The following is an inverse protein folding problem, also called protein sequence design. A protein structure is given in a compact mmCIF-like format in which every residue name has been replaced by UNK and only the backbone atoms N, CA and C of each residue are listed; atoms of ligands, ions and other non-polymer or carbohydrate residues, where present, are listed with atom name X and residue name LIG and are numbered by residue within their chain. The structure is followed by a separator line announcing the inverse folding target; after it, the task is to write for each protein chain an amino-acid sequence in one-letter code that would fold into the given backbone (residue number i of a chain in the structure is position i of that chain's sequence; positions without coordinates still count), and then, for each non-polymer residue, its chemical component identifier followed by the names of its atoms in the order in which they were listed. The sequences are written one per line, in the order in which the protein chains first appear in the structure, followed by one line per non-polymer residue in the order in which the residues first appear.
data_IF_190998010388
#
_entry.id   IF_190998010388
#
_cell.length_a   1.000
_cell.length_b   1.000
_cell.length_c   1.000
_cell.angle_alpha   90.00
_cell.angle_beta   90.00
_cell.angle_gamma   90.00
#
_symmetry.space_group_name_H-M   'P 1'
#
loop_
_entity.id
_entity.type
_entity.pdbx_description
1 polymer ?
#
# COMPACT_ATOMS: atom_id res chain seq x y z
N UNK A 1 -14.80 -28.18 -2.83
CA UNK A 1 -14.83 -27.72 -1.90
C UNK A 1 -13.46 -26.22 -2.29
N UNK A 2 -14.28 -24.97 -2.22
CA UNK A 2 -12.68 -24.00 -2.65
C UNK A 2 -11.79 -23.86 -1.62
N UNK A 3 -10.47 -22.91 -2.30
CA UNK A 3 -9.38 -22.98 -1.67
C UNK A 3 -9.81 -21.90 -0.09
N UNK A 4 -10.49 -21.46 -0.32
CA UNK A 4 -11.14 -20.59 1.28
C UNK A 4 -12.24 -20.22 1.49
N UNK A 5 -12.94 -20.16 1.86
CA UNK A 5 -14.61 -20.16 2.48
C UNK A 5 -14.88 -18.57 2.99
N UNK A 6 -15.62 -18.01 2.78
CA UNK A 6 -16.16 -16.94 3.34
C UNK A 6 -17.11 -16.80 3.89
N UNK A 7 -17.02 -15.93 4.91
CA UNK A 7 -18.11 -15.46 5.51
C UNK A 7 -18.97 -14.90 5.84
N UNK A 8 -20.51 -13.90 5.64
CA UNK A 8 -20.68 -12.99 6.21
C UNK A 8 -22.08 -13.03 7.69
N UNK A 9 -21.80 -12.01 8.45
CA UNK A 9 -23.25 -12.72 9.53
C UNK A 9 -23.60 -13.63 9.58
N UNK A 10 -22.61 -14.80 9.46
CA UNK A 10 -22.78 -16.14 10.12
C UNK A 10 -22.33 -17.38 8.74
N UNK A 11 -23.28 -16.56 7.54
CA UNK A 11 -23.62 -16.98 6.20
C UNK A 11 -22.33 -17.24 5.41
N UNK A 12 -22.62 -18.55 4.66
CA UNK A 12 -21.31 -18.73 4.08
C UNK A 12 -21.79 -17.65 2.38
N UNK A 13 -20.76 -17.28 1.70
CA UNK A 13 -20.98 -16.79 0.53
C UNK A 13 -20.71 -17.69 -0.39
N UNK A 14 -21.51 -17.33 -1.77
CA UNK A 14 -20.96 -17.82 -2.86
C UNK A 14 -19.71 -17.40 -3.68
N UNK A 15 -19.37 -16.26 -3.82
CA UNK A 15 -18.25 -15.59 -4.14
C UNK A 15 -17.28 -14.88 -3.21
N UNK A 16 -16.28 -15.08 -3.80
CA UNK A 16 -15.41 -13.84 -3.19
C UNK A 16 -15.57 -12.53 -3.02
N UNK A 17 -15.49 -11.76 -2.13
CA UNK A 17 -16.31 -10.55 -1.35
C UNK A 17 -15.24 -9.81 -1.75
N UNK A 18 -15.84 -8.73 -2.35
CA UNK A 18 -14.67 -7.54 -2.66
C UNK A 18 -14.15 -7.06 -1.71
N UNK A 19 -12.62 -6.76 -2.03
CA UNK A 19 -11.85 -6.19 -0.99
C UNK A 19 -12.08 -4.92 -0.92
N UNK A 20 -12.25 -4.21 0.26
CA UNK A 20 -11.72 -2.42 0.36
C UNK A 20 -10.39 -1.88 0.14
N UNK A 21 -9.97 -0.60 -0.36
CA UNK A 21 -8.63 -0.30 0.27
C UNK A 21 -9.11 0.26 1.70
N UNK A 22 -7.87 0.19 2.36
CA UNK A 22 -7.51 1.05 3.66
C UNK A 22 -6.07 1.15 3.88
N UNK A 23 -6.22 2.77 4.27
CA UNK A 23 -4.65 2.82 4.67
C UNK A 23 -3.91 2.43 5.34
N UNK A 24 -3.04 1.57 5.20
CA UNK A 24 -2.24 1.55 5.74
C UNK A 24 -1.47 2.40 7.04
N UNK A 25 -1.84 1.34 8.03
CA UNK A 25 -1.15 1.70 9.56
C UNK A 25 0.14 2.26 9.66
N UNK A 26 0.50 3.36 9.63
CA UNK A 26 1.92 3.80 9.82
C UNK A 26 2.60 2.92 11.72
N UNK A 27 4.18 2.74 10.92
CA UNK A 27 5.06 2.23 12.12
C UNK A 27 5.53 3.16 12.57
N UNK A 28 4.28 3.28 13.72
CA UNK A 28 5.21 4.35 14.79
C UNK A 28 6.32 4.68 15.73
N UNK A 29 6.66 3.11 15.49
CA UNK A 29 8.36 2.97 16.53
C UNK A 29 9.33 3.12 15.44
N UNK A 30 8.73 3.19 14.51
CA UNK A 30 9.84 3.77 13.03
C UNK A 30 9.71 5.11 13.09
N UNK A 31 8.92 5.83 12.90
CA UNK A 31 8.53 6.79 12.84
C UNK A 31 9.03 8.04 13.98
N UNK A 32 8.93 7.37 15.37
CA UNK A 32 9.02 8.23 16.35
C UNK A 32 10.72 7.93 16.14
N UNK A 33 11.76 7.09 15.79
CA UNK A 33 12.83 7.54 15.57
C UNK A 33 13.26 8.92 14.80
N UNK A 34 12.61 9.08 13.67
CA UNK A 34 12.71 9.91 12.42
C UNK A 34 12.84 11.63 13.57
N UNK A 35 11.98 12.00 14.35
CA UNK A 35 12.46 13.07 15.25
C UNK A 35 12.25 14.32 13.92
N UNK A 36 11.66 14.87 12.84
CA UNK A 36 11.51 15.93 12.17
C UNK A 36 10.84 16.81 13.16
N UNK A 37 10.76 18.33 12.71
CA UNK A 37 10.41 19.34 13.36
C UNK A 37 9.84 20.29 12.54
N UNK A 38 9.07 21.27 12.53
CA UNK A 38 9.21 22.38 11.96
C UNK A 38 9.62 23.78 11.36
N UNK A 39 10.77 23.25 12.53
CA UNK A 39 12.08 24.42 12.23
C UNK A 39 12.19 24.94 10.99
N UNK A 40 12.79 25.82 10.37
CA UNK A 40 13.49 25.95 9.18
C UNK A 40 14.51 25.53 8.50
N UNK A 41 14.39 24.30 7.70
CA UNK A 41 15.25 24.11 7.15
C UNK A 41 16.97 24.73 6.86
N UNK A 42 17.69 23.84 7.05
CA UNK A 42 19.18 25.15 7.50
C UNK A 42 20.83 24.05 6.76
N UNK A 43 21.43 25.00 5.75
CA UNK A 43 22.59 24.21 5.56
C UNK A 43 23.49 23.59 6.11
N UNK A 44 24.59 22.82 5.88
CA UNK A 44 25.76 22.38 6.45
C UNK A 44 26.26 23.74 7.54
N UNK A 45 26.49 24.86 6.88
CA UNK A 45 26.65 26.40 6.95
C UNK A 45 25.55 26.90 8.09
N UNK A 46 24.60 26.27 8.77
CA UNK A 46 23.75 27.17 9.13
C UNK A 46 22.87 28.12 8.52
N UNK A 47 23.10 28.70 7.65
CA UNK A 47 22.44 29.72 6.56
C UNK A 47 20.78 28.73 6.33
N UNK A 48 20.15 29.62 6.35
CA UNK A 48 18.85 28.93 5.74
C UNK A 48 18.44 28.69 4.75
N UNK A 49 17.64 27.96 4.41
CA UNK A 49 16.97 26.83 3.24
C UNK A 49 15.82 27.43 2.62
N UNK A 50 15.68 28.29 1.65
CA UNK A 50 14.58 28.83 1.43
C UNK A 50 13.81 28.12 -0.53
N UNK A 51 12.85 27.11 -0.19
CA UNK A 51 12.40 26.56 -0.85
C UNK A 51 11.27 26.88 -1.60
N UNK A 52 10.94 26.22 -2.43
CA UNK A 52 9.46 26.68 -3.30
C UNK A 52 8.23 25.84 -3.28
N UNK A 53 7.53 26.29 -2.42
CA UNK A 53 6.03 25.06 -1.70
C UNK A 53 5.04 25.63 -2.68
N UNK A 54 5.48 26.30 -3.17
CA UNK A 54 3.91 27.33 -4.22
C UNK A 54 3.49 26.12 -5.25
N UNK A 55 1.93 25.54 -5.43
CA UNK A 55 2.05 24.65 -6.77
C UNK A 55 1.38 25.87 -7.49
N UNK A 56 1.96 25.72 -8.68
CA UNK A 56 1.95 26.74 -9.73
C UNK A 56 1.40 25.71 -11.06
N UNK A 57 0.61 26.53 -11.97
CA UNK A 57 0.22 25.76 -13.17
C UNK A 57 0.57 26.90 -14.31
N UNK A 58 2.10 26.56 -14.53
CA UNK A 58 2.44 27.31 -15.36
C UNK A 58 1.76 27.10 -17.19
N UNK A 59 0.67 26.15 -17.61
CA UNK A 59 0.62 25.87 -18.78
C UNK A 59 -0.60 26.13 -18.62
N UNK A 60 -1.40 26.30 -17.38
CA UNK A 60 -2.88 27.07 -17.37
C UNK A 60 -3.03 27.92 -18.33
N UNK A 61 -4.26 28.05 -18.96
CA UNK A 61 -4.45 29.08 -20.16
C UNK A 61 -4.57 30.77 -19.32
N UNK A 62 -4.54 30.86 -18.06
CA UNK A 62 -4.57 32.36 -17.12
C UNK A 62 -3.16 32.80 -16.88
N UNK A 63 -1.77 31.81 -16.86
CA UNK A 63 -0.38 31.62 -16.56
C UNK A 63 0.43 31.92 -18.08
N UNK A 64 -0.24 31.44 -19.17
CA UNK A 64 -0.15 31.78 -20.75
C UNK A 64 -0.26 33.28 -21.13
N UNK A 65 -1.76 33.73 -20.65
CA UNK A 65 -2.12 34.70 -20.56
C UNK A 65 -1.26 35.73 -20.37
N UNK A 66 -1.02 35.31 -18.74
CA UNK A 66 -0.16 36.79 -18.18
C UNK A 66 1.19 36.66 -18.67
N UNK A 67 1.79 35.62 -19.17
CA UNK A 67 3.08 35.17 -19.40
C UNK A 67 3.20 36.24 -20.86
N UNK A 68 2.59 36.25 -21.72
CA UNK A 68 2.11 37.14 -23.04
C UNK A 68 1.90 38.30 -22.30
N UNK A 69 1.29 38.97 -21.90
CA UNK A 69 0.80 40.66 -20.72
C UNK A 69 2.70 40.58 -20.18
N UNK A 70 3.41 39.95 -19.97
CA UNK A 70 4.66 40.35 -19.51
C UNK A 70 5.87 40.51 -20.59
N UNK A 71 5.50 39.70 -21.56
CA UNK A 71 6.30 40.21 -22.84
C UNK A 71 6.43 41.24 -23.21
N UNK A 72 4.64 40.94 -23.83
CA UNK A 72 4.13 42.63 -24.20
C UNK A 72 4.98 43.74 -24.09
N UNK A 73 4.67 43.87 -22.52
CA UNK A 73 5.22 44.66 -21.50
C UNK A 73 6.38 45.24 -22.00
N UNK A 74 7.44 44.05 -21.73
CA UNK A 74 9.17 44.18 -21.67
C UNK A 74 9.23 44.98 -23.28
N UNK A 75 8.85 44.30 -24.18
CA UNK A 75 8.70 44.55 -25.81
C UNK A 75 9.25 46.15 -25.67
N UNK A 76 7.08 46.74 -25.23
CA UNK A 76 7.17 48.07 -25.23
C UNK A 76 8.71 48.63 -24.33
N UNK A 77 8.69 48.23 -23.35
CA UNK A 77 10.00 49.12 -22.63
C UNK A 77 11.67 49.31 -23.20
N UNK A 78 11.48 48.27 -23.74
CA UNK A 78 12.61 48.51 -24.72
C UNK A 78 12.40 49.33 -25.90
N UNK A 79 11.41 49.16 -26.88
CA UNK A 79 11.44 50.08 -27.74
C UNK A 79 11.46 51.44 -26.87
N UNK A 80 11.02 52.03 -25.84
CA UNK A 80 10.41 53.14 -25.53
C UNK A 80 12.27 53.51 -25.20
N UNK A 81 12.96 52.61 -24.72
CA UNK A 81 14.39 52.96 -24.19
C UNK A 81 15.12 53.01 -25.92
N UNK A 82 15.05 52.16 -26.87
CA UNK A 82 15.67 52.45 -27.84
C UNK A 82 15.28 54.23 -28.58
N UNK A 83 13.89 53.79 -28.82
CA UNK A 83 13.66 55.40 -29.10
C UNK A 83 14.13 56.71 -28.65
N UNK A 84 14.10 56.33 -27.21
CA UNK A 84 14.75 57.48 -25.99
C UNK A 84 16.71 57.20 -26.36
N UNK A 85 16.84 56.53 -26.66
CA UNK A 85 18.45 56.46 -26.97
C UNK A 85 18.58 57.38 -28.47
N UNK A 86 17.77 56.94 -29.42
CA UNK A 86 17.91 57.43 -30.78
C UNK A 86 17.35 58.92 -31.21
N UNK A 87 17.00 59.40 -30.26
CA UNK A 87 16.24 60.69 -30.57
C UNK A 87 16.91 61.67 -29.73
N UNK A 88 17.46 63.01 -30.96
CA UNK A 88 18.69 63.61 -30.76
C UNK A 88 17.83 64.67 -29.55
N UNK A 89 16.34 64.92 -29.39
CA UNK A 89 15.29 65.89 -28.20
C UNK A 89 14.79 65.83 -27.51
N UNK A 90 15.54 64.99 -26.59
CA UNK A 90 15.41 64.35 -25.32
C UNK A 90 14.01 64.72 -24.68
N UNK A 91 12.83 64.90 -25.16
CA UNK A 91 11.37 65.67 -24.39
C UNK A 91 10.45 64.11 -24.17
N UNK A 92 10.77 64.34 -22.19
CA UNK A 92 9.87 63.42 -21.86
C UNK A 92 8.26 63.50 -21.95
N UNK A 93 7.94 64.61 -22.42
CA UNK A 93 6.49 65.10 -22.16
C UNK A 93 5.97 64.31 -23.78
N UNK A 94 6.40 64.73 -24.62
CA UNK A 94 6.17 64.17 -25.79
C UNK A 94 6.42 62.82 -26.07
N UNK A 95 7.12 62.10 -25.40
CA UNK A 95 7.46 60.48 -25.60
C UNK A 95 6.17 59.93 -24.49
N UNK A 96 6.08 60.38 -23.81
CA UNK A 96 5.01 60.21 -22.58
C UNK A 96 3.61 59.93 -23.70
N UNK A 97 3.30 61.24 -24.71
CA UNK A 97 1.80 61.44 -25.23
C UNK A 97 2.45 60.36 -26.02
N UNK A 98 3.44 60.18 -27.13
CA UNK A 98 3.08 59.37 -28.20
C UNK A 98 2.85 58.06 -28.03
N UNK A 99 3.76 57.41 -26.81
CA UNK A 99 3.51 56.07 -26.25
C UNK A 99 2.25 55.70 -25.29
N UNK A 100 1.29 57.24 -24.86
CA UNK A 100 -0.09 57.15 -24.46
C UNK A 100 0.42 56.62 -22.62
N UNK A 101 1.80 56.69 -21.79
CA UNK A 101 1.80 56.65 -20.98
C UNK A 101 2.07 57.50 -20.02
N UNK A 102 1.31 57.77 -18.58
CA UNK A 102 2.26 58.31 -17.42
C UNK A 102 3.13 58.68 -17.37
N UNK A 103 3.81 60.32 -17.21
CA UNK A 103 5.57 60.66 -17.00
C UNK A 103 6.16 59.56 -15.81
N UNK A 104 5.41 59.48 -14.98
CA UNK A 104 5.89 59.00 -13.71
C UNK A 104 6.72 57.23 -14.31
N UNK A 105 5.79 56.76 -15.18
CA UNK A 105 6.06 55.38 -15.48
C UNK A 105 7.13 55.51 -17.02
N UNK A 106 6.62 56.05 -17.08
CA UNK A 106 8.04 56.56 -18.37
C UNK A 106 9.11 56.96 -17.80
N UNK A 107 9.51 57.52 -16.83
CA UNK A 107 10.70 57.90 -15.89
C UNK A 107 11.46 56.13 -15.44
N UNK A 108 10.24 55.38 -14.68
CA UNK A 108 10.22 54.32 -14.34
C UNK A 108 10.99 53.66 -15.41
N UNK A 109 10.72 53.28 -16.72
CA UNK A 109 10.75 52.39 -17.72
C UNK A 109 12.23 53.01 -18.28
N UNK A 110 12.62 54.18 -18.42
CA UNK A 110 14.03 54.75 -18.64
C UNK A 110 14.82 54.74 -17.74
N UNK A 111 14.72 54.56 -16.42
CA UNK A 111 15.51 53.78 -15.53
C UNK A 111 15.85 52.45 -15.31
N UNK A 112 14.78 51.45 -15.98
CA UNK A 112 15.08 49.92 -15.82
C UNK A 112 16.60 49.38 -16.37
N UNK A 113 16.81 48.75 -15.75
CA UNK A 113 18.30 48.15 -16.40
C UNK A 113 17.77 46.49 -16.81
N UNK A 114 18.29 46.35 -17.77
CA UNK A 114 18.10 44.88 -18.69
C UNK A 114 18.06 43.44 -17.81
N UNK A 115 18.48 43.36 -16.34
CA UNK A 115 18.47 43.00 -15.34
C UNK A 115 16.89 42.92 -14.64
N UNK A 116 16.23 44.28 -14.48
CA UNK A 116 15.06 44.86 -13.97
C UNK A 116 13.75 43.85 -15.31
N UNK A 117 14.29 44.23 -16.37
CA UNK A 117 13.36 43.75 -17.74
C UNK A 117 13.22 42.02 -17.64
N UNK A 118 14.69 41.49 -17.65
CA UNK A 118 14.75 40.04 -17.71
C UNK A 118 13.74 39.18 -16.29
N UNK A 119 13.81 40.34 -14.98
CA UNK A 119 13.31 40.02 -13.94
C UNK A 119 11.48 40.27 -14.18
N UNK A 120 11.46 40.91 -14.93
CA UNK A 120 9.61 40.65 -15.35
C UNK A 120 9.60 39.22 -15.83
N UNK A 121 10.28 38.71 -16.56
CA UNK A 121 9.51 37.83 -17.34
C UNK A 121 8.79 36.58 -16.13
N UNK A 122 9.33 36.27 -14.89
CA UNK A 122 9.22 35.91 -13.82
C UNK A 122 7.51 36.39 -13.49
N UNK A 123 6.39 34.82 -13.01
CA UNK A 123 5.49 35.56 -12.12
C UNK A 123 5.64 35.98 -11.13
N UNK A 124 5.45 37.16 -10.60
CA UNK A 124 5.53 37.43 -8.77
C UNK A 124 4.92 36.49 -7.61
N UNK A 125 5.57 36.60 -7.18
CA UNK A 125 5.86 35.81 -5.93
C UNK A 125 4.96 36.25 -4.81
N UNK A 126 3.30 36.57 -4.85
CA UNK A 126 2.89 36.76 -4.09
C UNK A 126 2.68 35.94 -2.65
N UNK A 127 2.58 37.15 -1.64
CA UNK A 127 2.74 36.18 -0.30
C UNK A 127 1.30 35.27 -0.11
N UNK A 128 1.20 34.36 0.72
CA UNK A 128 0.26 32.63 0.35
C UNK A 128 -0.53 33.53 1.65
N UNK A 129 -1.62 32.95 1.74
CA UNK A 129 -2.58 32.66 3.15
C UNK A 129 -2.62 31.68 3.76
N UNK A 130 -2.14 31.94 4.85
CA UNK A 130 -1.62 30.93 5.99
C UNK A 130 -2.73 29.77 6.27
N UNK A 131 -2.21 28.53 6.40
CA UNK A 131 -3.03 26.96 6.23
C UNK A 131 -2.34 26.83 7.30
N UNK A 132 -3.22 24.85 7.46
CA UNK A 132 -2.70 24.13 8.28
C UNK A 132 -1.60 23.43 7.69
N UNK A 133 -1.19 23.81 6.83
CA UNK A 133 -0.35 22.64 5.84
C UNK A 133 0.97 23.82 6.54
N UNK A 134 1.07 24.83 6.08
CA UNK A 134 2.36 25.50 6.50
C UNK A 134 3.04 25.12 7.77
N UNK A 135 2.47 24.77 8.55
CA UNK A 135 3.35 23.74 10.41
C UNK A 135 4.11 22.32 9.36
N UNK A 136 3.63 22.03 7.90
CA UNK A 136 4.10 20.71 8.10
C UNK A 136 5.03 21.11 7.09
N UNK A 137 5.75 22.50 6.25
CA UNK A 137 6.03 22.37 4.85
C UNK A 137 8.05 22.27 4.85
N UNK A 138 8.40 22.40 6.70
CA UNK A 138 9.57 22.41 6.69
C UNK A 138 10.29 20.95 7.10
N UNK A 139 8.50 19.94 7.80
CA UNK A 139 9.24 18.22 7.72
C UNK A 139 8.87 17.45 6.48
N UNK A 140 7.99 18.16 5.26
CA UNK A 140 8.16 17.33 4.42
C UNK A 140 9.17 17.52 3.15
N UNK A 141 10.23 18.65 3.59
CA UNK A 141 11.41 19.30 2.75
C UNK A 141 12.48 18.42 3.67
N UNK A 142 12.28 18.77 4.32
CA UNK A 142 13.76 18.16 5.81
C UNK A 142 14.04 16.57 5.31
N UNK A 143 12.47 15.54 5.65
CA UNK A 143 12.45 14.22 5.40
C UNK A 143 12.95 13.98 3.78
N UNK A 144 12.54 14.90 3.20
CA UNK A 144 12.66 14.78 1.73
C UNK A 144 14.30 14.56 1.04
N UNK A 145 14.65 15.83 1.36
CA UNK A 145 15.91 16.53 1.59
C UNK A 145 17.28 14.45 2.13
N UNK A 146 16.87 14.17 3.22
CA UNK A 146 17.27 13.00 3.81
C UNK A 146 17.12 12.22 3.29
N UNK A 147 16.36 12.34 1.45
CA UNK A 147 15.89 11.20 0.50
C UNK A 147 14.69 10.09 0.91
N UNK A 148 14.34 10.07 2.18
CA UNK A 148 13.00 8.93 2.32
C UNK A 148 11.60 9.36 1.44
N UNK A 149 11.16 7.92 1.10
CA UNK A 149 10.18 8.30 0.14
C UNK A 149 8.78 8.96 0.65
N UNK A 150 7.81 9.08 -0.25
CA UNK A 150 6.84 9.55 -0.04
C UNK A 150 5.69 9.00 1.04
N UNK A 151 5.47 8.18 1.18
CA UNK A 151 4.82 7.47 2.06
C UNK A 151 5.32 7.80 3.37
N UNK A 152 6.43 7.81 3.32
CA UNK A 152 7.44 7.52 4.65
C UNK A 152 6.71 9.26 5.38
N UNK A 153 6.71 10.36 4.79
CA UNK A 153 6.50 11.46 4.59
C UNK A 153 5.05 11.03 4.92
N UNK A 154 4.18 11.03 4.40
CA UNK A 154 2.94 10.98 4.43
C UNK A 154 2.50 10.79 6.05
N UNK A 155 3.21 8.75 5.73
CA UNK A 155 2.71 8.75 7.63
C UNK A 155 3.38 9.09 8.52
N UNK A 156 4.75 10.43 8.62
CA UNK A 156 5.27 10.99 9.44
C UNK A 156 4.10 12.28 9.76
N UNK A 157 3.60 12.83 8.78
CA UNK A 157 2.89 13.37 8.79
C UNK A 157 1.63 13.18 9.97
N UNK A 158 1.27 12.21 9.39
CA UNK A 158 -0.26 11.22 10.00
C UNK A 158 0.45 10.95 11.65
N UNK A 159 1.69 10.51 12.14
CA UNK A 159 1.92 10.57 13.17
C UNK A 159 2.12 11.78 13.92
N UNK A 160 2.54 12.67 13.43
CA UNK A 160 2.56 14.08 13.62
C UNK A 160 1.34 15.19 13.94
N UNK A 161 -0.06 14.07 13.87
CA UNK A 161 -0.84 14.79 14.10
C UNK A 161 -1.91 15.67 13.32
N UNK A 162 -1.24 15.68 11.80
CA UNK A 162 -1.98 16.03 10.45
C UNK A 162 -3.28 15.43 10.10
N UNK A 163 -4.09 16.28 10.34
CA UNK A 163 -5.60 15.60 10.19
C UNK A 163 -6.37 15.94 8.40
N UNK A 164 -5.13 16.54 7.55
CA UNK A 164 -5.61 16.62 6.60
C UNK A 164 -5.91 15.42 5.90
N UNK A 165 -7.10 15.88 4.49
CA UNK A 165 -7.21 14.66 4.06
C UNK A 165 -6.15 14.26 2.92
N UNK A 166 -6.17 12.95 2.60
CA UNK A 166 -4.92 12.37 2.03
C UNK A 166 -4.52 13.26 0.39
N UNK A 167 -5.38 13.79 0.24
CA UNK A 167 -5.25 13.99 -1.51
C UNK A 167 -4.22 15.75 -1.33
N UNK A 168 -4.96 16.18 -0.12
CA UNK A 168 -4.62 17.57 0.48
C UNK A 168 -2.81 17.56 0.78
N UNK A 169 -2.65 16.86 1.44
CA UNK A 169 -0.97 16.39 2.04
C UNK A 169 -0.11 15.96 0.48
N UNK A 170 -0.86 14.70 -0.06
CA UNK A 170 -0.31 13.94 -1.43
C UNK A 170 0.23 15.66 -2.78
N UNK A 171 -0.73 16.14 -2.52
CA UNK A 171 -0.58 17.52 -3.32
C UNK A 171 0.61 18.36 -2.54
N UNK A 172 0.76 18.73 -1.58
CA UNK A 172 1.77 19.10 -0.82
C UNK A 172 3.02 18.58 -1.31
N UNK A 173 2.85 17.20 -0.89
CA UNK A 173 4.44 16.23 -0.92
C UNK A 173 4.82 16.09 -2.72
N UNK A 174 3.64 16.26 -3.31
CA UNK A 174 4.47 16.50 -4.94
C UNK A 174 4.85 17.97 -5.23
N UNK A 175 3.90 18.81 -4.50
CA UNK A 175 4.77 20.29 -4.95
C UNK A 175 6.04 20.44 -4.51
N UNK A 176 6.36 19.88 -3.45
CA UNK A 176 7.38 20.40 -2.68
C UNK A 176 8.76 19.40 -4.15
N UNK A 177 8.33 17.83 -3.64
CA UNK A 177 9.13 17.71 -4.86
C UNK A 177 9.34 18.22 -6.09
N UNK A 178 8.60 18.37 -6.54
CA UNK A 178 8.32 18.80 -7.97
C UNK A 178 9.70 19.72 -8.03
N UNK A 179 9.12 21.31 -7.32
CA UNK A 179 10.02 22.43 -7.09
C UNK A 179 11.56 22.37 -7.02
N UNK A 180 11.42 21.72 -6.22
CA UNK A 180 12.84 21.18 -5.03
C UNK A 180 13.62 20.14 -5.29
N UNK A 181 13.34 19.21 -5.68
CA UNK A 181 14.16 17.58 -5.94
C UNK A 181 14.17 17.47 -7.50
N UNK A 182 14.50 18.12 -8.12
CA UNK A 182 14.87 17.53 -9.54
C UNK A 182 15.04 15.95 -9.81
N UNK A 183 14.58 15.27 -10.68
CA UNK A 183 14.81 13.83 -10.57
C UNK A 183 14.54 12.80 -9.51
N UNK A 184 13.95 12.93 -8.49
CA UNK A 184 13.35 12.12 -7.06
C UNK A 184 11.94 11.63 -7.77
N UNK A 185 12.04 10.08 -7.73
CA UNK A 185 10.72 9.66 -8.57
C UNK A 185 9.72 9.59 -7.56
N UNK A 186 8.46 10.15 -7.71
CA UNK A 186 7.30 10.61 -7.36
C UNK A 186 6.70 8.50 -7.19
N UNK A 187 6.20 8.74 -6.20
CA UNK A 187 5.42 7.25 -5.89
C UNK A 187 3.94 7.79 -6.36
N UNK A 188 3.30 6.46 -6.47
CA UNK A 188 1.71 6.29 -6.50
C UNK A 188 1.49 6.56 -5.53
N UNK A 189 -0.05 7.44 -4.92
CA UNK A 189 -0.66 7.30 -3.78
C UNK A 189 -1.02 5.67 -3.63
N UNK A 190 -1.38 5.19 -4.17
CA UNK A 190 -2.16 3.77 -3.87
C UNK A 190 -1.39 2.95 -2.83
N UNK A 191 0.17 3.35 -3.32
CA UNK A 191 1.09 2.89 -2.10
C UNK A 191 0.67 2.80 -0.71
N UNK A 192 0.20 3.99 -0.26
CA UNK A 192 -0.55 4.33 1.14
C UNK A 192 -1.75 3.67 1.61
N UNK A 193 -2.17 2.38 0.44
CA UNK A 193 -3.32 1.56 0.78
C UNK A 193 -2.95 0.18 0.71
N UNK A 194 -3.77 -0.68 1.32
CA UNK A 194 -3.70 -2.12 1.02
C UNK A 194 -5.46 -2.31 0.77
N UNK A 195 -5.27 -3.27 -0.03
CA UNK A 195 -6.57 -4.04 -0.27
C UNK A 195 -6.90 -5.68 0.78
N UNK A 196 -7.83 -5.06 1.98
CA UNK A 196 -8.36 -6.19 3.10
C UNK A 196 -9.44 -6.38 2.13
N UNK A 197 -10.15 -7.86 2.98
CA UNK A 197 -11.54 -7.81 3.17
C UNK A 197 -12.30 -6.95 4.75
N UNK A 198 -13.51 -6.58 4.31
CA UNK A 198 -14.38 -6.15 4.83
C UNK A 198 -14.05 -7.18 6.69
N UNK A 199 -13.86 -6.20 8.08
CA UNK A 199 -13.58 -6.74 9.23
C UNK A 199 -15.01 -7.67 9.73
N UNK A 200 -16.42 -7.42 9.21
CA UNK A 200 -17.26 -8.53 9.08
C UNK A 200 -17.38 -9.40 8.61
N UNK A 201 -16.38 -9.61 7.21
CA UNK A 201 -16.07 -11.27 6.82
C UNK A 201 -15.15 -12.00 7.64
N UNK A 202 -15.52 -13.29 8.05
CA UNK A 202 -14.81 -14.06 8.83
C UNK A 202 -14.63 -15.29 6.73
N UNK A 203 -12.95 -15.19 7.14
CA UNK A 203 -11.96 -16.38 5.94
C UNK A 203 -12.14 -17.49 6.39
N UNK A 204 -12.09 -18.56 6.61
CA UNK A 204 -11.67 -20.25 6.57
C UNK A 204 -10.94 -20.58 5.31
N UNK A 205 -9.74 -21.13 5.90
CA UNK A 205 -9.38 -22.06 4.59
C UNK A 205 -9.41 -22.78 4.38
N UNK A 206 -9.12 -23.52 3.30
CA UNK A 206 -9.73 -25.38 3.00
C UNK A 206 -8.74 -26.06 3.89
N UNK A 207 -6.97 -26.12 4.27
CA UNK A 207 -6.31 -26.93 5.06
C UNK A 207 -6.68 -26.43 6.64
N UNK A 208 -7.37 -25.20 6.85
CA UNK A 208 -7.33 -25.03 8.39
C UNK A 208 -9.07 -25.94 8.77
N UNK A 209 -9.72 -25.98 7.78
CA UNK A 209 -11.43 -27.08 8.05
C UNK A 209 -10.71 -28.36 7.87
N UNK A 210 -9.94 -28.78 7.18
CA UNK A 210 -9.04 -30.40 6.99
C UNK A 210 -8.40 -30.35 8.34
N UNK A 211 -7.69 -30.10 8.43
CA UNK A 211 -6.77 -30.18 9.99
C UNK A 211 -8.02 -30.12 10.91
N UNK A 212 -8.98 -29.24 11.12
CA UNK A 212 -9.92 -29.23 12.03
C UNK A 212 -10.45 -30.14 12.23
N UNK A 213 -11.19 -31.01 11.05
CA UNK A 213 -11.59 -32.11 10.72
C UNK A 213 -11.31 -33.34 11.09
N UNK A 214 -9.95 -33.42 10.71
CA UNK A 214 -9.05 -34.75 11.14
C UNK A 214 -8.40 -34.99 12.01
N UNK A 215 -8.63 -33.72 12.93
CA UNK A 215 -8.07 -33.69 14.53
C UNK A 215 -8.77 -34.50 15.35
N UNK A 216 -8.19 -35.22 15.68
CA UNK A 216 -8.58 -36.46 16.91
C UNK A 216 -8.60 -35.61 18.18
N UNK A 217 -7.65 -35.93 18.70
CA UNK A 217 -7.37 -35.18 20.18
C UNK A 217 -7.53 -33.66 20.42
N UNK A 218 -8.70 -34.04 21.62
CA UNK A 218 -9.22 -32.54 21.44
C UNK A 218 -8.48 -31.37 22.21
N UNK A 219 -7.30 -31.75 22.75
CA UNK A 219 -6.36 -30.82 22.97
C UNK A 219 -5.76 -30.26 22.48
N UNK A 220 -5.19 -30.61 20.76
CA UNK A 220 -4.66 -30.37 19.73
C UNK A 220 -5.33 -29.69 18.87
N UNK A 221 -6.56 -29.47 18.83
CA UNK A 221 -7.51 -28.86 18.12
C UNK A 221 -7.79 -27.29 17.91
N UNK A 222 -7.03 -27.07 17.29
CA UNK A 222 -7.14 -25.30 17.19
C UNK A 222 -7.78 -25.11 16.71
N UNK A 223 -8.75 -23.78 16.42
CA UNK A 223 -9.32 -22.83 15.82
C UNK A 223 -11.08 -23.15 15.94
N UNK A 224 -11.44 -23.30 17.42
CA UNK A 224 -12.84 -23.70 17.76
C UNK A 224 -14.28 -22.74 17.04
N UNK A 225 -13.41 -21.43 16.88
CA UNK A 225 -14.19 -20.27 15.65
C UNK A 225 -15.17 -21.50 14.39
N UNK A 226 -13.94 -22.29 13.85
CA UNK A 226 -14.89 -23.14 12.42
C UNK A 226 -16.11 -23.92 13.38
N UNK A 227 -16.08 -24.01 14.72
CA UNK A 227 -17.64 -24.81 14.68
C UNK A 227 -18.89 -24.40 14.89
N UNK A 228 -18.91 -22.97 14.74
CA UNK A 228 -19.72 -22.24 14.45
C UNK A 228 -20.77 -22.32 12.86
N UNK A 229 -19.41 -22.40 12.25
CA UNK A 229 -19.62 -22.18 10.48
C UNK A 229 -19.90 -23.94 10.03
N UNK A 230 -19.64 -24.83 11.11
CA UNK A 230 -19.62 -26.27 10.25
C UNK A 230 -20.72 -26.56 9.70
N UNK A 231 -21.89 -26.57 10.36
CA UNK A 231 -23.20 -26.39 9.75
C UNK A 231 -23.48 -26.35 8.54
N UNK A 232 -23.14 -24.85 8.39
CA UNK A 232 -23.28 -24.15 6.59
C UNK A 232 -22.55 -24.62 5.77
N UNK A 233 -21.25 -25.09 6.26
CA UNK A 233 -19.93 -25.58 5.29
C UNK A 233 -20.71 -27.02 4.94
N UNK A 234 -21.24 -27.78 6.00
CA UNK A 234 -21.76 -29.07 5.80
C UNK A 234 -22.85 -29.01 4.77
N UNK A 235 -23.94 -28.35 4.82
CA UNK A 235 -25.44 -28.31 4.10
C UNK A 235 -24.86 -28.02 2.46
N UNK A 236 -23.90 -26.73 2.13
CA UNK A 236 -22.99 -26.54 0.89
C UNK A 236 -22.54 -27.08 0.17
N UNK A 237 -21.72 -28.00 1.04
CA UNK A 237 -20.53 -28.81 0.88
C UNK A 237 -20.50 -30.03 1.24
N UNK A 238 -21.51 -31.22 1.02
CA UNK A 238 -21.85 -32.72 1.73
C UNK A 238 -20.50 -33.39 1.80
N UNK A 239 -19.84 -33.78 0.62
CA UNK A 239 -18.70 -34.06 1.03
C UNK A 239 -17.64 -33.92 1.86
N UNK A 240 -17.77 -32.55 2.52
CA UNK A 240 -16.93 -32.40 4.00
C UNK A 240 -17.54 -33.42 5.32
N UNK A 241 -18.87 -33.35 5.37
CA UNK A 241 -19.44 -34.20 5.87
C UNK A 241 -19.21 -35.97 5.98
N UNK A 242 -19.01 -36.01 4.50
CA UNK A 242 -18.45 -37.72 4.03
C UNK A 242 -16.99 -37.68 4.53
N UNK A 243 -16.72 -37.03 4.43
CA UNK A 243 -15.36 -36.69 4.75
C UNK A 243 -14.35 -37.00 5.82
N UNK A 244 -15.18 -36.20 7.08
CA UNK A 244 -15.11 -36.72 8.63
C UNK A 244 -16.06 -37.98 9.06
N UNK A 245 -16.83 -38.26 8.22
CA UNK A 245 -17.10 -39.65 8.31
C UNK A 245 -16.15 -40.62 8.29
N UNK A 246 -15.70 -40.59 7.11
CA UNK A 246 -14.84 -41.81 6.09
C UNK A 246 -13.50 -41.57 7.38
N UNK A 247 -12.88 -40.59 8.04
CA UNK A 247 -11.78 -40.48 8.79
C UNK A 247 -11.84 -41.24 9.93
N UNK A 248 -13.56 -40.83 10.54
CA UNK A 248 -13.88 -41.08 11.95
C UNK A 248 -13.51 -42.37 11.75
N UNK A 249 -14.60 -43.37 10.92
CA UNK A 249 -14.46 -44.62 10.73
C UNK A 249 -13.07 -45.03 10.54
N UNK A 250 -12.38 -44.59 9.64
CA UNK A 250 -11.26 -45.72 10.03
C UNK A 250 -10.31 -45.36 10.95
N UNK A 251 -10.15 -43.86 11.65
CA UNK A 251 -9.54 -44.01 13.12
C UNK A 251 -10.01 -44.98 14.07
N UNK A 252 -11.15 -45.26 14.18
CA UNK A 252 -12.22 -45.85 15.25
C UNK A 252 -11.51 -47.70 14.56
N UNK A 253 -12.00 -47.70 13.71
CA UNK A 253 -11.38 -49.04 13.33
C UNK A 253 -9.40 -49.21 13.71
N UNK A 254 -8.43 -48.57 13.19
CA UNK A 254 -7.16 -48.45 13.23
C UNK A 254 -6.94 -48.57 14.99
N UNK A 255 -7.59 -47.99 15.65
CA UNK A 255 -7.58 -47.73 16.92
C UNK A 255 -8.10 -48.72 17.67
N UNK A 256 -8.96 -49.44 17.58
CA UNK A 256 -9.61 -50.47 17.92
C UNK A 256 -9.01 -52.06 18.08
N UNK A 257 -9.91 -52.83 18.19
CA UNK A 257 -9.27 -54.75 18.53
C UNK A 257 -10.06 -55.15 17.21
N UNK A 258 -10.28 -55.10 16.84
CA UNK A 258 -11.60 -55.89 15.72
C UNK A 258 -10.61 -55.78 13.85
N UNK A 259 -9.25 -56.40 13.56
CA UNK A 259 -9.43 -56.45 12.04
C UNK A 259 -9.78 -56.16 10.90
N UNK A 260 -11.04 -57.12 11.59
CA UNK A 260 -12.16 -57.88 10.32
C UNK A 260 -13.08 -56.51 9.94
N UNK A 261 -13.18 -55.62 11.03
CA UNK A 261 -13.79 -54.10 10.57
C UNK A 261 -13.55 -53.46 9.67
N UNK A 262 -12.00 -53.65 9.30
CA UNK A 262 -11.06 -52.95 7.97
C UNK A 262 -11.96 -52.98 6.72
N UNK A 263 -11.86 -54.93 6.89
CA UNK A 263 -12.78 -55.20 5.56
C UNK A 263 -14.19 -54.18 5.35
N UNK A 264 -14.91 -54.81 6.08
CA UNK A 264 -16.19 -53.64 6.28
C UNK A 264 -16.04 -52.30 5.33
N UNK A 265 -14.86 -51.69 6.23
CA UNK A 265 -14.48 -50.56 5.20
C UNK A 265 -13.87 -50.41 4.26
N UNK A 266 -13.45 -51.17 3.75
CA UNK A 266 -12.44 -51.21 2.29
C UNK A 266 -14.17 -51.70 1.66
N UNK A 267 -14.96 -52.41 1.90
CA UNK A 267 -16.19 -52.73 0.90
C UNK A 267 -17.04 -51.77 0.93
N UNK A 268 -17.35 -50.59 2.22
CA UNK A 268 -18.08 -49.71 2.10
C UNK A 268 -17.49 -49.04 1.31
N UNK A 269 -16.22 -48.34 0.77
CA UNK A 269 -15.44 -47.28 0.05
C UNK A 269 -14.45 -47.29 -1.04
N UNK A 270 -14.65 -48.98 -1.60
CA UNK A 270 -14.10 -49.18 -2.30
C UNK A 270 -14.56 -48.88 -4.45
N UNK A 271 -15.58 -48.15 -4.08
CA UNK A 271 -16.52 -47.35 -5.19
C UNK A 271 -16.61 -46.19 -5.03
N UNK A 272 -15.90 -45.35 -3.66
CA UNK A 272 -15.69 -44.08 -3.99
C UNK A 272 -14.74 -43.35 -4.03
N UNK A 273 -14.87 -42.29 -4.06
CA UNK A 273 -13.27 -41.09 -4.38
C UNK A 273 -11.99 -41.38 -3.91
N UNK A 274 -11.93 -42.58 -2.42
CA UNK A 274 -11.05 -42.66 -1.98
C UNK A 274 -10.83 -44.19 -2.56
N UNK A 275 -11.13 -44.62 -3.36
CA UNK A 275 -10.52 -46.11 -3.80
C UNK A 275 -9.35 -46.84 -3.87
N UNK A 276 -8.48 -45.44 -4.18
CA UNK A 276 -6.40 -45.36 -4.22
C UNK A 276 -6.57 -45.87 -2.85
N UNK A 277 -7.10 -45.26 -1.89
CA UNK A 277 -6.35 -45.87 -0.23
C UNK A 277 -6.64 -47.05 -0.16
N UNK A 278 -8.14 -47.21 -0.11
CA UNK A 278 -8.56 -48.67 -0.16
C UNK A 278 -7.57 -49.84 -0.58
N UNK A 279 -7.74 -49.57 -2.29
CA UNK A 279 -6.47 -50.54 -2.52
C UNK A 279 -4.89 -50.76 -1.66
N UNK A 280 -4.59 -49.49 -1.28
CA UNK A 280 -3.23 -49.09 -1.00
C UNK A 280 -3.57 -50.24 0.46
N UNK A 281 -4.36 -50.13 1.31
CA UNK A 281 -4.94 -50.84 2.26
C UNK A 281 -4.75 -52.56 1.90
N UNK A 282 -5.28 -52.90 0.38
CA UNK A 282 -5.72 -53.92 0.53
C UNK A 282 -4.50 -54.78 0.39
N UNK A 283 -3.24 -54.14 -0.21
CA UNK A 283 -2.41 -54.56 -0.73
C UNK A 283 -1.32 -54.21 0.38
N UNK A 284 -1.07 -53.78 1.56
CA UNK A 284 -0.95 -54.47 3.03
C UNK A 284 -1.71 -55.06 4.06
N UNK A 285 -2.69 -55.28 3.69
CA UNK A 285 -3.81 -55.96 4.69
C UNK A 285 -3.34 -56.58 6.15
N UNK A 286 -2.50 -57.50 5.46
CA UNK A 286 -1.75 -58.60 6.80
C UNK A 286 -0.94 -57.23 7.74
N UNK A 287 -0.10 -56.28 7.42
CA UNK A 287 0.57 -55.56 8.26
C UNK A 287 -0.43 -54.57 8.99
N UNK A 288 -1.31 -53.84 8.51
CA UNK A 288 -2.63 -53.14 9.15
C UNK A 288 -2.98 -54.32 9.99
N UNK A 289 -3.98 -54.92 9.67
CA UNK A 289 -4.58 -56.11 10.54
C UNK A 289 -3.89 -56.47 11.64
N UNK A 290 -2.30 -56.85 11.71
CA UNK A 290 -1.21 -56.93 12.78
C UNK A 290 -1.50 -55.79 13.78
N UNK A 291 -1.65 -54.64 13.42
CA UNK A 291 -1.41 -53.38 13.70
C UNK A 291 -2.49 -53.12 15.08
N UNK A 292 -3.44 -53.34 14.34
CA UNK A 292 -4.84 -53.56 15.15
C UNK A 292 -4.86 -54.69 16.04
N UNK A 293 -4.45 -55.89 15.86
CA UNK A 293 -4.90 -56.57 16.94
C UNK A 293 -3.71 -57.02 17.88
N UNK A 294 -2.67 -56.26 17.98
CA UNK A 294 -1.24 -56.14 19.03
C UNK A 294 -1.30 -54.90 19.57
N UNK A 295 -0.91 -54.93 20.57
CA UNK A 295 -1.00 -53.65 21.26
C UNK A 295 0.78 -52.97 21.40
N UNK A 296 1.32 -53.85 20.52
CA UNK A 296 2.59 -53.49 20.89
C UNK A 296 3.31 -53.03 19.35
N UNK A 297 3.69 -51.77 19.22
CA UNK A 297 3.78 -51.55 17.71
C UNK A 297 5.41 -50.86 17.69
N UNK A 298 6.33 -51.23 16.60
CA UNK A 298 7.57 -50.78 16.19
C UNK A 298 6.94 -49.59 15.52
N UNK A 299 6.23 -48.83 15.37
CA UNK A 299 6.11 -47.69 14.74
C UNK A 299 6.61 -46.51 15.06
N UNK A 300 7.12 -46.26 16.59
CA UNK A 300 8.13 -45.31 17.30
C UNK A 300 9.74 -45.46 16.46
N UNK A 301 10.32 -46.96 16.58
CA UNK A 301 11.21 -47.01 16.08
C UNK A 301 11.40 -47.09 14.52
N UNK A 302 10.82 -47.14 13.84
CA UNK A 302 10.41 -47.29 12.49
C UNK A 302 10.18 -45.74 11.63
N UNK A 303 9.57 -45.07 12.12
CA UNK A 303 9.50 -43.43 11.92
C UNK A 303 10.98 -42.95 12.13
N UNK A 304 11.77 -43.04 13.43
CA UNK A 304 13.44 -42.86 13.20
C UNK A 304 14.25 -43.58 12.45
N UNK A 305 13.80 -44.68 12.07
CA UNK A 305 14.55 -45.60 11.30
C UNK A 305 14.22 -44.29 9.42
N UNK A 306 13.01 -43.94 9.68
CA UNK A 306 13.06 -43.21 8.22
C UNK A 306 13.59 -42.01 8.18
N UNK A 307 13.34 -41.75 9.08
CA UNK A 307 13.83 -39.94 9.46
C UNK A 307 15.43 -40.15 9.23
N UNK A 308 15.92 -40.90 9.88
CA UNK A 308 16.89 -41.07 9.45
C UNK A 308 18.17 -41.48 8.28
N UNK A 309 17.02 -42.65 7.30
CA UNK A 309 17.26 -42.68 6.20
C UNK A 309 17.20 -41.58 5.03
N UNK A 310 16.57 -40.15 5.51
CA UNK A 310 15.92 -39.34 4.80
C UNK A 310 16.97 -38.37 4.78
N UNK A 311 17.47 -38.13 5.84
CA UNK A 311 18.74 -37.36 6.13
C UNK A 311 20.26 -37.76 5.15
N UNK A 312 20.17 -39.18 5.16
CA UNK A 312 21.17 -39.82 4.61
C UNK A 312 21.41 -39.58 2.97
N UNK A 313 19.81 -39.22 2.49
CA UNK A 313 19.75 -39.30 1.07
C UNK A 313 19.80 -37.73 0.26
N UNK A 314 19.61 -36.73 1.71
CA UNK A 314 19.43 -35.75 1.38
C UNK A 314 20.79 -34.78 1.82
N UNK A 315 21.51 -35.37 2.36
CA UNK A 315 23.42 -35.03 2.68
C UNK A 315 23.96 -35.36 1.84
#
# INVERSE_FOLDING_TARGET
LPQTLFFHEGRLLDREPKKVYVERTPDSVYLAKLSYDNSVPRNSDGSEIVFDNKKRDLSSPQYQKQAESRREKQQLIRTIQTYWAETEKKDPFHLAHQFNIHPITLKKYLQMTEEDLCQMGQPRNYKKRKTVMDDYLNIIFKIMQDGHPDDIIYFYLRYSGCDKNQKTVWSYIQTISKNNFSGRKSMHSNRLFRQVYPEDVRMIRRNRLLNYLLTVNPKTKKEHQIEEYLPAIKEKYPIVSETETIFREFHTIIMGDSPDDLDIFIHAYQDSPIDSFCQSIKRDIAPIKNAISHSISSGFVEGNNNKFKLIKRIV
#
